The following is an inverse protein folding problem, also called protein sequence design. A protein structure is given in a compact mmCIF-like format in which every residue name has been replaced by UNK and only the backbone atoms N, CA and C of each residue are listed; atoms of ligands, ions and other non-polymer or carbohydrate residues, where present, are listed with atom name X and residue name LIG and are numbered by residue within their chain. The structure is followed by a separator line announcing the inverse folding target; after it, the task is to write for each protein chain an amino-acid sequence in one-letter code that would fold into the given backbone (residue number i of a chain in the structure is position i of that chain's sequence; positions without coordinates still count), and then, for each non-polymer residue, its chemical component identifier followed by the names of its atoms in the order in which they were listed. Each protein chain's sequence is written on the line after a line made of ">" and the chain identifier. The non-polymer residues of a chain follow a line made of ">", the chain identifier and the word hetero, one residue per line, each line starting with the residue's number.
data_IF_268703203592
#
_entry.id   IF_268703203592
#
_cell.length_a   1.000
_cell.length_b   1.000
_cell.length_c   1.000
_cell.angle_alpha   90.00
_cell.angle_beta   90.00
_cell.angle_gamma   90.00
#
_symmetry.space_group_name_H-M   'P 1'
#
loop_
_entity.id
_entity.type
_entity.pdbx_description
1 polymer ?
#
# COMPACT_ATOMS: atom_id res chain seq x y z
N UNK A 1 -23.75 4.22 -24.85
CA UNK A 1 -23.74 3.03 -23.72
C UNK A 1 -22.21 2.54 -23.94
N UNK A 2 -21.28 2.76 -23.30
CA UNK A 2 -19.67 2.22 -23.40
C UNK A 2 -19.87 0.38 -23.13
N UNK A 3 -19.92 -0.33 -23.72
CA UNK A 3 -20.03 -1.73 -23.42
C UNK A 3 -18.36 -1.94 -22.88
N UNK A 4 -18.27 -2.12 -21.39
CA UNK A 4 -17.07 -2.01 -21.17
C UNK A 4 -16.87 -3.56 -21.20
N UNK A 5 -15.99 -4.29 -22.07
CA UNK A 5 -15.15 -5.66 -22.55
C UNK A 5 -14.25 -5.82 -20.94
N UNK A 6 -14.68 -6.42 -20.07
CA UNK A 6 -14.06 -7.24 -19.00
C UNK A 6 -13.50 -8.87 -19.39
N UNK A 7 -12.26 -8.96 -19.25
CA UNK A 7 -11.68 -10.38 -19.44
C UNK A 7 -11.41 -11.15 -18.73
N UNK A 8 -10.93 -12.46 -18.70
CA UNK A 8 -10.74 -13.18 -17.83
C UNK A 8 -9.34 -12.23 -17.21
N UNK A 9 -8.96 -12.09 -15.51
CA UNK A 9 -7.68 -11.98 -15.30
C UNK A 9 -7.91 -10.01 -14.85
N UNK A 10 -8.77 -9.52 -15.08
CA UNK A 10 -9.27 -8.44 -15.18
C UNK A 10 -9.97 -7.76 -13.83
N UNK A 11 -8.84 -6.54 -13.33
CA UNK A 11 -10.01 -6.14 -11.86
C UNK A 11 -10.99 -5.08 -12.31
N UNK A 12 -12.50 -5.02 -11.70
CA UNK A 12 -13.71 -4.53 -12.10
C UNK A 12 -14.13 -4.01 -10.65
N UNK A 13 -14.65 -2.38 -11.17
CA UNK A 13 -15.31 -1.68 -9.79
C UNK A 13 -16.91 -2.34 -10.15
N UNK A 14 -17.40 -2.90 -9.43
CA UNK A 14 -18.92 -3.21 -9.04
C UNK A 14 -19.82 -2.63 -7.96
N UNK A 15 -20.76 -2.15 -8.38
CA UNK A 15 -21.83 -1.53 -7.89
C UNK A 15 -22.11 -1.94 -6.59
N UNK A 16 -22.28 -1.41 -5.35
CA UNK A 16 -22.73 -1.94 -4.01
C UNK A 16 -24.36 -2.04 -3.97
N UNK A 17 -24.50 -3.11 -3.35
CA UNK A 17 -26.03 -3.18 -2.85
C UNK A 17 -26.43 -2.12 -2.04
N UNK A 18 -25.45 -1.43 -1.50
CA UNK A 18 -25.80 -0.09 -0.63
C UNK A 18 -25.82 1.58 -0.84
N UNK A 19 -26.65 2.06 -1.34
CA UNK A 19 -26.36 3.29 -2.21
C UNK A 19 -25.60 4.39 -0.87
N UNK A 20 -24.50 4.55 -1.86
CA UNK A 20 -23.61 5.41 -1.37
C UNK A 20 -21.86 4.93 -0.66
N UNK A 21 -21.68 3.31 -0.65
CA UNK A 21 -21.19 3.27 -0.44
C UNK A 21 -20.06 3.08 -1.82
N UNK A 22 -18.47 2.94 -1.32
CA UNK A 22 -17.72 3.08 -2.45
C UNK A 22 -17.75 1.72 -3.79
N UNK A 23 -17.66 1.68 -4.59
CA UNK A 23 -17.78 0.18 -5.61
C UNK A 23 -16.73 -1.02 -4.66
N UNK A 24 -17.46 -1.85 -4.65
CA UNK A 24 -16.47 -3.30 -4.43
C UNK A 24 -15.34 -3.44 -5.82
N UNK A 25 -14.25 -3.94 -5.44
CA UNK A 25 -13.00 -4.35 -6.38
C UNK A 25 -12.99 -5.81 -6.32
N UNK A 26 -13.36 -6.33 -8.04
CA UNK A 26 -13.09 -7.84 -7.70
C UNK A 26 -12.02 -8.23 -9.17
N UNK A 27 -11.35 -9.45 -9.35
CA UNK A 27 -11.11 -10.20 -9.72
C UNK A 27 -11.56 -11.04 -10.13
N UNK A 28 -11.80 -10.88 -11.92
CA UNK A 28 -12.06 -11.47 -12.65
C UNK A 28 -12.17 -13.02 -13.07
N UNK A 29 -12.38 -13.87 -12.34
CA UNK A 29 -12.19 -15.51 -12.12
C UNK A 29 -12.59 -16.57 -13.36
N UNK A 30 -13.62 -15.97 -13.81
CA UNK A 30 -14.26 -17.12 -15.07
C UNK A 30 -15.48 -15.91 -15.53
N UNK A 31 -16.09 -16.27 -16.58
CA UNK A 31 -16.60 -15.29 -17.39
C UNK A 31 -18.00 -16.56 -18.06
N UNK A 32 -19.50 -16.61 -17.87
CA UNK A 32 -20.42 -17.65 -18.40
C UNK A 32 -21.40 -17.02 -19.24
N UNK A 33 -22.01 -17.28 -20.26
CA UNK A 33 -23.35 -16.99 -20.71
C UNK A 33 -24.77 -18.01 -20.80
N UNK A 34 -25.35 -18.13 -20.28
CA UNK A 34 -26.50 -19.21 -19.98
C UNK A 34 -27.01 -18.91 -21.44
N UNK A 35 -27.82 -19.91 -21.53
CA UNK A 35 -28.47 -19.96 -23.34
C UNK A 35 -29.64 -18.65 -23.78
N UNK A 36 -29.83 -17.69 -22.78
CA UNK A 36 -30.75 -16.47 -22.96
C UNK A 36 -29.94 -15.55 -23.74
N UNK A 37 -28.52 -15.76 -23.44
CA UNK A 37 -27.53 -14.73 -23.75
C UNK A 37 -26.84 -13.80 -22.12
N UNK A 38 -28.00 -14.01 -20.81
CA UNK A 38 -27.63 -13.71 -19.47
C UNK A 38 -25.92 -13.73 -19.53
N UNK A 39 -24.92 -12.67 -19.14
CA UNK A 39 -23.77 -13.03 -18.90
C UNK A 39 -23.45 -13.04 -17.32
N UNK A 40 -23.07 -13.72 -16.68
CA UNK A 40 -22.38 -13.99 -14.66
C UNK A 40 -20.68 -14.12 -15.03
N UNK A 41 -20.42 -13.36 -14.08
CA UNK A 41 -19.02 -13.58 -13.79
C UNK A 41 -18.62 -14.00 -12.68
N UNK A 42 -17.73 -14.92 -12.30
CA UNK A 42 -17.28 -15.35 -11.21
C UNK A 42 -16.05 -14.69 -10.68
N UNK A 43 -16.02 -14.57 -9.94
CA UNK A 43 -15.69 -12.84 -9.01
C UNK A 43 -14.68 -13.50 -7.62
N UNK A 44 -13.46 -13.34 -7.69
CA UNK A 44 -12.66 -13.00 -6.55
C UNK A 44 -12.80 -11.88 -6.00
N UNK A 45 -13.17 -11.66 -4.54
CA UNK A 45 -12.86 -10.19 -4.32
C UNK A 45 -12.18 -9.70 -3.71
N UNK A 46 -11.31 -8.44 -3.49
CA UNK A 46 -10.90 -7.66 -2.84
C UNK A 46 -11.71 -6.92 -1.70
N UNK A 47 -10.97 -7.06 -0.68
CA UNK A 47 -11.34 -6.67 0.73
C UNK A 47 -10.66 -4.85 0.81
N UNK A 48 -11.36 -4.05 1.10
CA UNK A 48 -10.80 -2.84 1.50
C UNK A 48 -10.25 -3.05 2.99
N UNK A 49 -9.51 -2.31 3.49
CA UNK A 49 -9.24 -1.85 5.26
C UNK A 49 -10.26 -1.72 5.96
N UNK A 50 -11.54 -1.09 5.34
CA UNK A 50 -12.83 -1.15 6.47
C UNK A 50 -13.18 -2.07 6.73
N UNK A 51 -13.47 -2.77 5.23
CA UNK A 51 -14.03 -4.17 5.25
C UNK A 51 -13.54 -5.32 6.01
N UNK A 52 -12.49 -5.05 6.45
CA UNK A 52 -11.68 -6.40 7.72
C UNK A 52 -12.45 -6.41 8.43
N UNK A 53 -11.78 -7.18 9.35
CA UNK A 53 -12.51 -7.76 10.56
C UNK A 53 -11.53 -6.55 11.62
N UNK A 54 -10.43 -6.13 11.19
CA UNK A 54 -9.11 -5.33 12.26
C UNK A 54 -9.91 -3.74 11.76
N UNK A 55 -10.57 -3.81 10.60
CA UNK A 55 -11.04 -2.43 10.41
C UNK A 55 -9.55 -1.52 9.54
N UNK A 56 -10.07 -0.33 9.05
CA UNK A 56 -8.42 0.50 9.00
C UNK A 56 -7.72 0.55 9.90
N UNK A 57 -6.17 1.02 9.62
CA UNK A 57 -5.48 1.34 10.51
C UNK A 57 -4.45 2.15 10.28
N UNK A 58 -3.64 2.88 10.85
CA UNK A 58 -2.58 4.23 10.01
C UNK A 58 -1.85 4.11 9.31
N UNK A 59 -1.54 2.57 9.23
CA UNK A 59 -0.31 2.18 8.11
C UNK A 59 -1.07 1.49 6.56
N UNK A 60 -2.32 1.53 6.58
CA UNK A 60 -3.23 1.11 5.95
C UNK A 60 -3.16 2.30 4.33
N UNK A 61 -2.46 2.31 3.39
CA UNK A 61 -2.99 3.15 2.48
C UNK A 61 -4.00 3.40 2.14
N UNK A 62 -4.42 4.46 1.44
CA UNK A 62 -5.92 4.74 0.80
C UNK A 62 -6.20 4.07 -0.24
N UNK A 63 -5.33 3.52 -0.78
CA UNK A 63 -5.08 2.70 -2.08
C UNK A 63 -5.71 1.42 -2.12
N UNK A 64 -4.85 0.79 -0.52
CA UNK A 64 -4.91 -0.59 -0.54
C UNK A 64 -6.16 -1.57 -0.78
N UNK A 65 -5.86 -2.62 -0.25
CA UNK A 65 -6.97 -3.77 -1.16
C UNK A 65 -6.20 -5.38 -0.65
N UNK A 66 -7.02 -5.81 0.16
CA UNK A 66 -6.61 -7.66 0.48
C UNK A 66 -7.30 -8.26 -0.33
N UNK A 67 -6.76 -9.38 -1.30
CA UNK A 67 -6.97 -10.20 -1.89
C UNK A 67 -7.53 -11.05 -1.12
N UNK A 68 -8.77 -11.41 -0.86
CA UNK A 68 -9.40 -12.22 -0.03
C UNK A 68 -9.74 -13.66 -1.10
N UNK A 69 -10.08 -15.06 -0.48
CA UNK A 69 -10.38 -16.14 -0.24
C UNK A 69 -12.05 -16.37 -0.78
N UNK A 70 -12.35 -15.11 -0.58
CA UNK A 70 -14.12 -15.33 -1.02
C UNK A 70 -14.50 -14.89 -2.76
N UNK A 71 -14.97 -15.61 -3.18
CA UNK A 71 -15.79 -15.85 -4.36
C UNK A 71 -16.74 -15.99 -4.42
N UNK A 72 -17.47 -15.52 -5.43
CA UNK A 72 -18.91 -15.23 -5.54
C UNK A 72 -19.08 -15.14 -7.30
N UNK A 73 -20.94 -15.53 -7.50
CA UNK A 73 -20.84 -15.06 -9.66
C UNK A 73 -22.02 -14.24 -9.22
N UNK A 74 -21.64 -13.13 -9.94
CA UNK A 74 -22.58 -11.59 -9.93
C UNK A 74 -22.95 -11.44 -11.18
N UNK A 75 -23.67 -10.91 -11.73
CA UNK A 75 -24.01 -10.44 -13.11
C UNK A 75 -23.15 -9.84 -13.68
N UNK A 76 -22.95 -9.30 -14.72
CA UNK A 76 -22.16 -8.55 -15.26
C UNK A 76 -23.18 -7.39 -15.18
N UNK A 77 -23.86 -7.36 -15.59
CA UNK A 77 -24.39 -5.75 -15.00
C UNK A 77 -24.33 -4.89 -13.57
N UNK A 78 -24.06 -5.59 -13.30
CA UNK A 78 -22.83 -4.55 -11.90
C UNK A 78 -21.63 -4.22 -12.49
N UNK A 79 -21.18 -4.79 -12.98
CA UNK A 79 -19.83 -3.93 -13.44
C UNK A 79 -20.38 -2.52 -13.65
N UNK A 80 -19.46 -1.83 -12.88
CA UNK A 80 -19.34 0.37 -13.39
C UNK A 80 -18.17 0.28 -13.98
N UNK A 81 -17.07 -0.37 -13.93
CA UNK A 81 -15.56 0.60 -14.16
C UNK A 81 -14.72 -1.03 -13.97
N UNK A 82 -13.64 -0.74 -15.13
CA UNK A 82 -12.16 -1.64 -14.95
C UNK A 82 -11.20 -1.07 -13.72
N UNK A 83 -10.87 -1.35 -12.77
CA UNK A 83 -9.51 -0.76 -12.39
C UNK A 83 -8.36 -1.62 -12.19
N UNK A 84 -7.36 -1.41 -11.98
CA UNK A 84 -6.17 -1.45 -11.49
C UNK A 84 -5.35 -1.92 -10.56
N UNK A 85 -5.23 -3.29 -9.67
CA UNK A 85 -4.76 -3.37 -8.53
C UNK A 85 -3.03 -4.17 -8.70
N UNK A 86 -2.43 -3.37 -8.70
CA UNK A 86 -0.99 -3.10 -8.70
C UNK A 86 -0.46 -4.13 -8.20
N UNK A 87 0.57 -5.08 -8.51
CA UNK A 87 1.35 -5.35 -7.25
C UNK A 87 2.28 -3.92 -5.97
N UNK A 88 2.70 -4.05 -4.91
CA UNK A 88 3.02 -2.91 -4.53
C UNK A 88 4.14 -2.53 -4.74
N UNK A 89 5.02 -3.09 -5.21
CA UNK A 89 6.18 -2.30 -5.91
C UNK A 89 6.16 -2.06 -7.32
N UNK A 90 5.09 -2.22 -7.83
CA UNK A 90 4.48 -1.48 -9.38
C UNK A 90 3.91 0.31 -9.02
N UNK A 91 2.87 -0.29 -8.06
CA UNK A 91 2.16 1.12 -7.14
C UNK A 91 3.33 2.11 -7.26
N UNK A 92 4.34 1.68 -6.45
CA UNK A 92 5.12 2.77 -5.97
C UNK A 92 5.85 3.15 -6.68
N UNK A 93 6.23 2.59 -7.88
CA UNK A 93 6.55 3.14 -9.27
C UNK A 93 5.75 4.26 -9.91
N UNK A 94 4.70 4.35 -9.91
CA UNK A 94 3.60 5.54 -10.68
C UNK A 94 4.15 6.67 -10.30
N UNK A 95 4.31 7.23 -11.69
CA UNK A 95 4.43 9.29 -11.46
C UNK A 95 3.17 9.51 -11.06
N UNK A 96 1.77 9.04 -11.03
CA UNK A 96 0.40 9.80 -10.81
C UNK A 96 -0.35 8.74 -10.46
N UNK A 97 -0.74 8.45 -9.46
CA UNK A 97 -1.70 7.81 -8.90
C UNK A 97 -3.10 7.83 -9.26
N UNK A 98 -4.08 7.12 -10.11
CA UNK A 98 -5.25 7.45 -10.33
C UNK A 98 -6.04 7.10 -9.71
N UNK A 99 -7.67 7.50 -9.95
CA UNK A 99 -8.84 7.26 -9.13
C UNK A 99 -8.96 5.39 -9.26
N UNK A 100 -8.65 4.94 -10.38
CA UNK A 100 -8.98 3.54 -10.71
C UNK A 100 -7.52 2.83 -10.39
N UNK A 101 -6.40 3.36 -9.80
CA UNK A 101 -4.97 2.78 -9.10
C UNK A 101 -5.08 2.07 -7.65
N UNK A 102 -5.11 0.83 -7.95
CA UNK A 102 -5.17 0.15 -6.49
C UNK A 102 -3.69 -0.70 -6.09
N UNK A 103 -3.59 -1.18 -4.78
CA UNK A 103 -2.49 -2.31 -4.82
C UNK A 103 -2.56 -3.16 -3.59
N UNK A 104 -2.24 -4.29 -3.74
CA UNK A 104 -2.20 -5.18 -3.21
C UNK A 104 -1.23 -5.80 -2.79
N UNK A 105 -0.81 -6.39 -1.44
CA UNK A 105 0.02 -6.39 -0.65
C UNK A 105 -0.21 -8.45 0.24
N UNK A 106 -1.22 -8.43 0.34
CA UNK A 106 -1.75 -8.94 1.41
C UNK A 106 -2.80 -10.31 0.48
N UNK A 107 -3.07 -11.59 0.64
CA UNK A 107 -3.97 -12.46 0.62
C UNK A 107 -5.04 -12.31 2.09
N UNK A 108 -6.30 -12.12 2.17
CA UNK A 108 -6.77 -12.28 2.95
C UNK A 108 -7.80 -13.47 3.50
N UNK A 109 -7.95 -13.92 4.46
CA UNK A 109 -8.67 -14.81 4.72
C UNK A 109 -10.30 -14.42 5.36
N UNK A 110 -11.24 -14.59 4.25
CA UNK A 110 -12.31 -13.41 4.90
C UNK A 110 -13.45 -14.23 5.95
N UNK A 111 -13.09 -15.29 6.03
CA UNK A 111 -13.47 -16.23 7.21
C UNK A 111 -13.14 -16.06 8.63
N UNK A 112 -11.87 -16.17 8.65
CA UNK A 112 -10.60 -15.70 10.14
C UNK A 112 -10.13 -14.77 10.02
N UNK A 113 -10.34 -13.68 9.00
CA UNK A 113 -9.47 -12.67 9.47
C UNK A 113 -8.16 -12.63 9.07
N UNK A 114 -7.45 -13.81 8.60
CA UNK A 114 -6.25 -13.71 8.54
C UNK A 114 -5.34 -13.20 7.47
N UNK A 115 -4.23 -12.67 7.53
CA UNK A 115 -3.26 -11.98 6.30
C UNK A 115 -2.25 -13.21 6.03
N UNK A 116 -2.14 -13.37 4.62
CA UNK A 116 -0.50 -13.78 4.05
C UNK A 116 0.29 -12.85 3.40
N UNK A 117 1.44 -12.81 3.41
CA UNK A 117 2.07 -13.44 4.45
C UNK A 117 1.33 -12.74 5.74
N UNK A 118 2.29 -13.28 7.01
CA UNK A 118 2.31 -13.39 8.34
C UNK A 118 3.20 -12.50 8.63
N UNK A 119 4.04 -12.02 8.10
CA UNK A 119 5.27 -11.20 8.17
C UNK A 119 5.96 -10.33 6.35
N UNK A 120 6.22 -9.16 7.41
CA UNK A 120 6.66 -8.24 6.21
C UNK A 120 7.85 -7.44 6.37
N UNK A 121 8.57 -7.31 5.23
CA UNK A 121 10.12 -6.99 5.33
C UNK A 121 9.62 -5.00 5.65
N UNK A 122 10.39 -4.69 6.73
CA UNK A 122 10.19 -3.27 7.29
C UNK A 122 11.31 -2.51 6.73
N UNK A 123 11.67 -1.56 5.78
CA UNK A 123 12.29 -0.47 5.38
C UNK A 123 12.60 0.90 6.52
N UNK A 124 12.05 0.83 8.08
CA UNK A 124 11.93 2.13 8.88
C UNK A 124 12.48 1.90 10.28
N UNK A 125 12.98 2.62 10.87
CA UNK A 125 13.60 2.87 12.07
C UNK A 125 12.23 2.38 13.18
N UNK A 126 11.09 3.16 12.81
CA UNK A 126 9.96 2.87 13.48
C UNK A 126 9.12 1.56 13.17
N UNK A 127 10.07 0.47 12.53
CA UNK A 127 9.31 -0.75 12.50
C UNK A 127 8.12 -0.68 11.90
N UNK A 128 7.66 0.23 11.12
CA UNK A 128 6.17 0.14 10.60
C UNK A 128 6.45 -0.33 8.55
N UNK A 129 5.49 -1.06 8.63
CA UNK A 129 5.59 -1.40 6.68
C UNK A 129 4.81 -0.15 6.12
N UNK A 130 5.65 -0.25 5.21
CA UNK A 130 5.73 1.35 4.14
C UNK A 130 4.37 1.47 4.01
N UNK A 131 3.64 2.70 4.50
CA UNK A 131 2.70 3.34 3.45
C UNK A 131 2.99 4.40 2.72
N UNK A 132 2.23 3.90 1.39
CA UNK A 132 2.72 4.69 -0.09
C UNK A 132 2.20 5.98 0.26
N UNK A 133 1.79 6.17 1.07
CA UNK A 133 0.80 7.47 1.26
C UNK A 133 1.63 8.83 2.13
N UNK A 134 1.94 8.50 2.89
CA UNK A 134 3.06 9.19 3.63
C UNK A 134 4.20 9.74 2.72
N UNK A 135 4.04 10.39 2.19
CA UNK A 135 5.27 11.27 1.09
C UNK A 135 6.08 11.98 2.49
N UNK A 136 7.17 11.54 2.72
CA UNK A 136 8.28 12.08 2.52
C UNK A 136 9.52 11.23 3.54
N UNK A 137 10.33 10.59 2.51
CA UNK A 137 11.20 9.56 3.48
C UNK A 137 13.24 10.44 3.22
N UNK A 138 13.69 10.57 4.23
CA UNK A 138 14.64 10.42 3.91
C UNK A 138 16.14 9.57 4.83
N UNK A 139 16.68 9.61 3.86
CA UNK A 139 17.49 8.73 4.04
C UNK A 139 18.62 9.24 5.13
N UNK A 140 18.68 8.54 6.59
CA UNK A 140 19.66 8.45 7.11
C UNK A 140 19.99 7.59 7.48
N UNK A 141 22.04 7.47 7.23
CA UNK A 141 22.59 6.67 7.71
C UNK A 141 21.98 4.84 7.42
N UNK A 142 21.70 4.73 5.90
CA UNK A 142 21.45 3.30 5.61
C UNK A 142 20.16 2.60 5.83
N UNK A 143 18.83 3.43 6.84
CA UNK A 143 17.70 3.45 6.80
C UNK A 143 16.78 4.76 6.42
N UNK A 144 15.62 4.36 5.52
CA UNK A 144 14.64 5.55 5.20
C UNK A 144 13.64 5.61 6.37
N UNK A 145 13.72 6.88 6.96
CA UNK A 145 13.00 7.19 7.82
C UNK A 145 11.64 8.26 7.47
N UNK A 146 9.96 8.11 8.06
CA UNK A 146 9.58 9.58 8.02
C UNK A 146 9.57 10.03 8.66
N UNK A 147 10.06 11.42 8.35
CA UNK A 147 9.82 12.99 8.67
C UNK A 147 9.59 13.52 9.90
N UNK A 148 8.20 12.34 10.07
CA UNK A 148 7.37 12.50 11.65
C UNK A 148 8.34 12.04 12.70
N UNK A 149 8.55 10.18 12.53
CA UNK A 149 9.42 10.14 12.69
C UNK A 149 10.75 10.52 13.90
N UNK A 150 11.15 11.36 12.51
CA UNK A 150 12.27 12.45 13.52
C UNK A 150 12.02 13.74 13.92
N UNK A 151 11.08 14.44 13.85
CA UNK A 151 10.31 15.40 14.53
C UNK A 151 10.68 16.77 13.04
N UNK A 152 10.87 16.15 12.02
CA UNK A 152 11.12 17.19 10.74
C UNK A 152 10.00 17.21 9.85
N UNK A 153 9.31 18.79 9.63
CA UNK A 153 8.42 18.87 8.94
C UNK A 153 9.06 18.92 7.60
N UNK A 154 7.51 18.84 6.67
CA UNK A 154 8.18 18.78 4.82
C UNK A 154 8.77 19.90 4.44
N UNK A 155 8.12 21.03 4.85
CA UNK A 155 8.97 22.67 5.14
C UNK A 155 10.57 22.54 5.08
N UNK A 156 10.84 21.77 6.24
CA UNK A 156 11.95 21.54 6.57
C UNK A 156 12.69 21.09 5.82
N UNK A 157 12.17 19.62 5.37
CA UNK A 157 12.81 18.94 4.73
C UNK A 157 13.31 19.05 3.48
N UNK A 158 12.15 20.19 3.06
CA UNK A 158 12.92 20.67 1.26
C UNK A 158 13.78 21.93 1.58
N UNK A 159 14.35 22.78 3.24
CA UNK A 159 15.24 23.26 3.05
C UNK A 159 17.06 22.41 3.39
N UNK A 160 16.77 21.07 3.68
CA UNK A 160 17.82 20.39 4.00
C UNK A 160 18.43 20.00 2.86
N UNK A 161 19.88 20.42 2.31
CA UNK A 161 20.69 19.54 1.62
C UNK A 161 21.53 18.32 1.94
N UNK A 162 21.63 18.21 3.23
CA UNK A 162 21.63 17.12 4.00
C UNK A 162 21.29 16.61 5.45
N UNK A 163 21.19 15.38 5.58
CA UNK A 163 20.62 15.21 6.68
C UNK A 163 21.51 14.27 7.64
N UNK A 164 22.13 14.37 8.65
CA UNK A 164 22.76 13.26 9.74
C UNK A 164 21.46 13.56 10.74
N UNK A 165 21.67 11.83 11.37
CA UNK A 165 21.26 11.12 12.10
C UNK A 165 21.29 11.92 13.38
N UNK A 166 20.86 11.63 14.31
CA UNK A 166 21.10 11.65 16.04
C UNK A 166 22.54 10.82 16.47
N UNK A 167 22.35 9.92 15.87
CA UNK A 167 23.53 8.52 16.23
C UNK A 167 24.68 8.60 15.69
N UNK A 168 24.41 9.42 14.49
CA UNK A 168 25.64 9.49 13.39
C UNK A 168 26.35 10.81 14.22
N UNK A 169 25.57 11.30 15.06
CA UNK A 169 26.32 12.66 15.68
C UNK A 169 26.85 12.86 16.82
N UNK A 170 27.48 11.90 17.75
CA UNK A 170 28.07 11.80 18.72
C UNK A 170 29.76 11.08 18.27
N UNK A 171 30.89 12.01 18.35
CA UNK A 171 31.47 11.72 19.36
C UNK A 171 32.34 13.23 19.56
N UNK A 172 31.89 13.77 20.95
CA UNK A 172 32.57 14.60 21.81
C UNK A 172 31.38 16.31 21.40
N UNK A 173 31.14 16.20 22.65
CA UNK A 173 30.09 17.48 23.56
C UNK A 173 28.66 17.54 22.91
N UNK A 174 27.72 17.32 24.07
CA UNK A 174 26.30 17.54 23.96
C UNK A 174 26.42 19.11 24.09
N UNK A 175 25.80 19.47 23.04
CA UNK A 175 24.46 20.92 22.73
C UNK A 175 24.01 20.84 21.91
N UNK A 176 23.00 21.31 22.36
CA UNK A 176 22.04 21.94 20.88
C UNK A 176 22.15 22.34 19.95
N UNK A 177 22.19 21.95 19.01
CA UNK A 177 22.08 23.12 17.77
C UNK A 177 22.00 21.85 16.19
N UNK A 178 20.78 22.37 15.47
CA UNK A 178 20.69 21.99 14.05
C UNK A 178 21.82 22.58 13.33
N UNK A 179 22.47 22.42 12.51
CA UNK A 179 23.78 23.45 11.83
C UNK A 179 23.66 23.10 10.24
N UNK A 180 23.70 23.67 9.20
CA UNK A 180 23.51 23.75 8.26
C UNK A 180 25.61 23.53 7.67
N UNK A 181 26.00 22.70 7.85
CA UNK A 181 27.66 22.55 7.40
C UNK A 181 27.83 21.46 6.06
N UNK A 182 28.32 22.24 4.74
CA UNK A 182 28.47 21.26 3.88
C UNK A 182 29.83 20.71 3.59
N UNK A 183 30.21 19.27 3.91
CA UNK A 183 31.38 18.60 3.11
C UNK A 183 30.95 17.71 2.02
N UNK A 184 31.31 17.82 0.89
CA UNK A 184 31.39 16.89 -0.15
C UNK A 184 32.16 15.61 0.18
N UNK A 185 31.71 14.45 -0.15
CA UNK A 185 32.40 13.22 -0.44
C UNK A 185 32.04 12.08 -1.02
N UNK A 186 32.56 11.93 -2.23
CA UNK A 186 32.06 11.35 -3.15
C UNK A 186 31.81 9.33 -2.69
N UNK A 187 31.14 9.16 -3.33
CA UNK A 187 30.82 7.70 -3.96
C UNK A 187 31.01 6.64 -3.12
N UNK A 188 30.54 5.80 -2.07
CA UNK A 188 30.17 4.02 -2.97
C UNK A 188 29.65 3.57 -1.98
N UNK A 189 28.62 2.51 -2.81
CA UNK A 189 28.29 1.23 -2.09
C UNK A 189 27.93 1.46 -1.07
N UNK A 190 26.33 1.66 -0.75
CA UNK A 190 25.86 1.16 0.55
C UNK A 190 25.07 0.17 0.02
N UNK A 191 25.01 -0.57 0.57
CA UNK A 191 24.75 -2.12 0.63
C UNK A 191 23.29 -1.67 1.52
N UNK A 192 21.48 -1.92 1.56
CA UNK A 192 20.77 -1.79 2.49
C UNK A 192 21.12 -2.62 3.26
N UNK A 193 21.28 -1.77 4.85
CA UNK A 193 21.04 -2.91 5.81
C UNK A 193 19.79 -3.72 6.05
N UNK A 194 20.00 -4.97 6.66
CA UNK A 194 18.87 -6.16 6.50
C UNK A 194 18.02 -5.96 6.57
N UNK A 195 16.91 -6.11 5.91
CA UNK A 195 15.40 -6.09 5.93
C UNK A 195 14.93 -6.86 7.07
N UNK A 196 14.30 -6.06 8.31
CA UNK A 196 14.06 -6.80 9.39
C UNK A 196 12.54 -7.04 8.80
N UNK A 197 11.75 -8.39 9.52
CA UNK A 197 10.57 -9.01 9.33
C UNK A 197 9.84 -9.06 10.42
N UNK A 198 8.99 -7.77 10.31
CA UNK A 198 7.91 -8.49 11.11
C UNK A 198 6.21 -8.88 11.03
N UNK A 199 5.86 -9.43 12.51
CA UNK A 199 4.60 -10.09 12.37
C UNK A 199 3.59 -8.85 11.67
N UNK A 200 2.71 -8.90 11.00
CA UNK A 200 1.52 -8.54 10.24
C UNK A 200 0.20 -8.05 11.54
N UNK A 201 0.60 -9.23 12.19
CA UNK A 201 -0.68 -8.95 12.96
C UNK A 201 -0.32 -8.07 14.34
N UNK A 202 0.87 -7.71 14.77
CA UNK A 202 1.41 -6.91 15.47
C UNK A 202 1.27 -5.30 14.94
N UNK A 203 1.46 -4.95 13.90
CA UNK A 203 1.36 -3.81 12.70
C UNK A 203 -0.07 -3.71 12.40
N UNK A 204 -0.70 -4.45 12.08
CA UNK A 204 -2.07 -4.44 11.56
C UNK A 204 -3.38 -4.67 12.36
N UNK A 205 -3.01 -5.59 13.62
CA UNK A 205 -4.12 -6.10 13.96
C UNK A 205 -4.38 -5.17 15.63
N UNK A 206 -3.71 -4.82 15.85
CA UNK A 206 -3.70 -4.28 17.27
C UNK A 206 -4.21 -2.57 17.37
#
# INVERSE_FOLDING_TARGET
>A
MQVLCAFLGDCVLMRPSDAGKAPYVARVEKIEADARNNVKVHCRWYYCPEESHGGRRQLHGAKELFLSDHFDVQSAHTIEGKCIVHTFKNYTRLENVGVEDYYCIFDYKAATGAFTPDRVAVYYKCEMPYNSDELMELLLCHYRVHLACVGVTIEEAKKLEHFVCVECSSDEDGVKRFQNGFASSTTNDLKPSAEKMIDVRASYEL
#
